data_IF_005005856024
#
_entry.id   IF_005005856024
#
_cell.length_a   1.000
_cell.length_b   1.000
_cell.length_c   1.000
_cell.angle_alpha   90.00
_cell.angle_beta   90.00
_cell.angle_gamma   90.00
#
_symmetry.space_group_name_H-M   'P 1'
#
loop_
_entity.id
_entity.type
_entity.pdbx_description
1 polymer ?
#
# COMPACT_ATOMS: atom_id res chain seq x y z
N UNK A 1 31.15 -12.21 -4.59
CA UNK A 1 30.82 -12.99 -3.96
C UNK A 1 28.52 -13.16 -3.82
N UNK A 2 28.98 -14.69 -4.57
CA UNK A 2 27.70 -15.35 -4.68
C UNK A 2 26.98 -15.27 -2.81
N UNK A 3 25.17 -14.99 -2.82
CA UNK A 3 24.93 -14.91 -1.61
C UNK A 3 24.75 -16.59 -1.29
N UNK A 4 25.61 -16.94 -0.53
CA UNK A 4 25.76 -18.15 0.64
C UNK A 4 24.19 -18.62 1.36
N UNK A 5 23.51 -17.48 1.24
CA UNK A 5 22.18 -18.24 1.73
C UNK A 5 20.88 -18.65 0.79
N UNK A 6 21.11 -20.15 0.45
CA UNK A 6 19.36 -20.72 -0.02
C UNK A 6 18.58 -20.24 0.13
N UNK A 7 17.78 -19.78 -0.94
CA UNK A 7 16.01 -19.27 -0.77
C UNK A 7 15.45 -20.45 -0.05
N UNK A 8 15.64 -20.84 0.88
CA UNK A 8 14.60 -21.37 2.11
C UNK A 8 14.08 -20.83 3.21
N UNK A 9 14.22 -19.59 3.07
CA UNK A 9 13.20 -19.14 4.25
C UNK A 9 11.88 -19.61 3.87
N UNK A 10 11.25 -20.16 4.80
CA UNK A 10 9.35 -20.22 4.32
C UNK A 10 8.63 -19.08 3.95
N UNK A 11 7.58 -19.36 3.43
CA UNK A 11 7.10 -18.02 2.91
C UNK A 11 5.77 -17.37 3.95
N UNK A 12 6.30 -16.03 4.47
CA UNK A 12 5.38 -15.33 5.53
C UNK A 12 3.86 -15.92 4.91
N UNK A 13 3.20 -16.11 6.09
CA UNK A 13 1.63 -16.30 6.18
C UNK A 13 1.11 -14.87 5.74
N UNK A 14 0.30 -15.11 4.70
CA UNK A 14 -0.54 -13.48 4.52
C UNK A 14 -0.90 -12.66 5.57
N UNK A 15 -1.18 -13.35 6.84
CA UNK A 15 -2.03 -12.70 8.01
C UNK A 15 -1.07 -11.94 8.67
N UNK A 16 0.80 -12.50 8.21
CA UNK A 16 1.59 -12.07 9.37
C UNK A 16 2.53 -11.16 8.33
N UNK A 17 2.57 -10.96 6.67
CA UNK A 17 2.57 -9.69 5.96
C UNK A 17 2.43 -8.08 6.83
N UNK A 18 3.62 -7.41 6.53
CA UNK A 18 3.01 -6.22 6.67
C UNK A 18 4.17 -5.58 5.72
N UNK A 19 3.57 -3.97 5.19
CA UNK A 19 4.00 -3.09 4.99
C UNK A 19 3.41 -3.49 3.25
N UNK A 20 2.08 -3.46 3.80
CA UNK A 20 1.31 -4.20 2.17
C UNK A 20 -0.07 -3.55 1.87
N UNK A 21 -0.54 -3.46 0.84
CA UNK A 21 -0.78 -2.83 0.12
C UNK A 21 -2.24 -4.12 -0.18
N UNK A 22 -3.81 -4.06 0.43
CA UNK A 22 -4.62 -5.14 0.59
C UNK A 22 -5.94 -4.60 -0.08
N UNK A 23 -6.59 -5.51 -0.11
CA UNK A 23 -8.28 -5.24 -0.95
C UNK A 23 -9.24 -5.94 0.24
N UNK A 24 -10.36 -6.05 0.61
CA UNK A 24 -11.18 -6.55 1.43
C UNK A 24 -12.80 -6.72 0.05
N UNK A 25 -13.43 -7.70 -0.09
CA UNK A 25 -14.29 -7.61 -0.52
C UNK A 25 -15.77 -7.48 0.33
N UNK A 26 -16.50 -6.83 -0.45
CA UNK A 26 -17.82 -6.86 0.59
C UNK A 26 -18.74 -7.86 0.34
N UNK A 27 -19.53 -8.28 0.90
CA UNK A 27 -20.14 -9.74 1.27
C UNK A 27 -21.79 -9.50 0.50
N UNK A 28 -22.06 -8.17 0.55
CA UNK A 28 -23.70 -8.29 0.06
C UNK A 28 -23.62 -7.25 -1.53
N UNK A 29 -22.11 -6.92 -1.51
CA UNK A 29 -22.22 -6.42 -3.08
C UNK A 29 -20.88 -6.56 -3.76
N UNK A 30 -20.71 -6.03 -4.98
CA UNK A 30 -19.67 -6.46 -5.84
C UNK A 30 -18.12 -5.31 -5.24
N UNK A 31 -18.48 -4.41 -4.73
CA UNK A 31 -17.55 -3.59 -4.08
C UNK A 31 -16.55 -4.38 -3.08
N UNK A 32 -15.12 -3.53 -3.80
CA UNK A 32 -14.25 -3.62 -2.50
C UNK A 32 -13.44 -2.84 -1.96
N UNK A 33 -12.71 -3.22 -0.89
CA UNK A 33 -12.23 -1.77 -0.40
C UNK A 33 -10.89 -1.92 0.21
N UNK A 34 -10.27 -0.96 -0.69
CA UNK A 34 -8.41 -0.82 -0.85
C UNK A 34 -7.94 -0.22 -0.12
N UNK A 35 -6.70 -1.00 0.38
CA UNK A 35 -6.23 -0.18 1.87
C UNK A 35 -4.89 -0.28 1.57
N UNK A 36 -3.69 0.62 2.51
CA UNK A 36 -2.61 0.12 2.66
C UNK A 36 -2.33 0.00 4.19
N UNK A 37 -1.32 -0.74 4.81
CA UNK A 37 -0.77 -0.68 6.13
C UNK A 37 0.65 -1.15 6.46
N UNK A 38 1.49 -0.01 7.29
CA UNK A 38 2.84 -0.51 7.98
C UNK A 38 2.50 -1.96 8.60
N UNK A 39 1.35 -2.36 9.22
CA UNK A 39 1.10 -3.23 10.37
C UNK A 39 1.03 -4.69 9.93
N UNK A 40 0.96 -5.53 10.35
CA UNK A 40 0.49 -6.88 10.28
C UNK A 40 -0.86 -6.79 9.18
N UNK A 41 -1.68 -7.77 8.52
CA UNK A 41 -3.00 -7.75 7.44
C UNK A 41 -3.56 -8.53 8.70
N UNK A 42 -3.49 -9.06 9.47
CA UNK A 42 -4.67 -9.31 10.80
C UNK A 42 -4.96 -8.31 11.81
N UNK A 43 -3.51 -7.66 11.92
CA UNK A 43 -4.17 -6.25 13.23
C UNK A 43 -4.80 -5.03 12.21
N UNK A 44 -4.77 -4.98 10.63
CA UNK A 44 -5.11 -4.10 10.44
C UNK A 44 -6.69 -4.74 10.01
N UNK A 45 -6.74 -6.15 10.22
CA UNK A 45 -8.39 -6.44 9.87
C UNK A 45 -8.86 -6.17 11.46
N UNK A 46 -8.30 -6.83 12.29
CA UNK A 46 -9.10 -6.41 13.77
C UNK A 46 -8.96 -4.78 14.19
N UNK A 47 -8.54 -4.16 13.59
CA UNK A 47 -8.85 -2.57 13.55
C UNK A 47 -10.03 -2.48 12.85
N UNK A 48 -10.32 -2.52 11.49
CA UNK A 48 -11.52 -2.43 10.64
C UNK A 48 -12.85 -3.33 11.30
N UNK A 49 -12.68 -4.40 11.16
CA UNK A 49 -13.84 -5.14 12.46
C UNK A 49 -14.10 -4.18 13.37
N UNK A 50 -13.85 -3.62 14.33
CA UNK A 50 -13.80 -2.22 15.37
C UNK A 50 -14.34 -1.37 15.23
N UNK A 51 -13.95 -1.19 14.09
CA UNK A 51 -13.52 0.92 13.28
C UNK A 51 -15.31 0.68 12.34
N UNK A 52 -15.20 -0.42 11.87
CA UNK A 52 -17.00 -0.72 11.13
C UNK A 52 -17.61 -0.84 12.15
N UNK A 53 -17.66 -1.48 13.76
CA UNK A 53 -18.86 -1.58 14.58
C UNK A 53 -19.13 -0.11 15.20
N UNK A 54 -18.06 0.44 15.17
CA UNK A 54 -17.56 1.82 16.32
C UNK A 54 -17.68 3.36 15.81
N UNK A 55 -17.17 3.45 15.07
CA UNK A 55 -16.85 4.46 14.32
C UNK A 55 -17.06 4.75 13.04
N UNK A 56 -18.20 4.94 12.31
CA UNK A 56 -18.49 4.80 10.83
C UNK A 56 -17.41 5.66 10.26
N UNK A 57 -17.26 7.51 10.52
CA UNK A 57 -16.46 7.79 9.80
C UNK A 57 -15.49 8.07 9.99
N UNK A 58 -14.34 6.46 10.58
CA UNK A 58 -12.99 6.48 9.75
C UNK A 58 -12.31 6.19 9.02
N UNK A 59 -13.10 5.55 7.69
CA UNK A 59 -12.90 4.89 6.44
C UNK A 59 -13.94 4.66 5.90
N UNK A 60 -13.97 4.53 4.40
CA UNK A 60 -14.40 4.05 3.22
C UNK A 60 -15.62 2.85 3.68
N UNK A 61 -14.35 1.94 4.16
CA UNK A 61 -14.96 0.79 4.28
C UNK A 61 -16.09 0.74 5.71
N UNK A 62 -15.47 1.51 6.83
CA UNK A 62 -16.85 1.73 7.59
C UNK A 62 -18.18 2.32 7.47
N UNK A 63 -17.66 3.47 6.53
CA UNK A 63 -19.05 4.10 6.19
C UNK A 63 -20.00 3.53 5.43
N UNK A 64 -19.34 2.46 4.62
CA UNK A 64 -19.99 1.50 3.50
C UNK A 64 -20.76 0.39 4.67
N UNK A 65 -20.06 -0.04 5.38
CA UNK A 65 -20.98 -0.77 6.47
C UNK A 65 -21.85 -0.54 6.69
N UNK A 66 -21.87 1.07 7.39
CA UNK A 66 -22.97 1.43 8.49
C UNK A 66 -24.18 2.11 7.92
N UNK A 67 -23.48 2.93 6.15
CA UNK A 67 -24.58 2.88 5.58
C UNK A 67 -25.69 2.32 4.46
N UNK A 68 -24.68 1.23 4.14
CA UNK A 68 -25.85 0.32 3.52
C UNK A 68 -26.03 -0.84 4.22
N UNK A 69 -25.70 -1.08 5.36
CA UNK A 69 -26.14 -2.38 6.09
C UNK A 69 -25.62 -3.64 5.83
N UNK A 70 -23.83 -3.06 5.60
CA UNK A 70 -23.33 -4.13 4.71
C UNK A 70 -21.94 -4.93 5.62
N UNK A 71 -21.84 -6.23 5.28
CA UNK A 71 -20.57 -7.06 5.54
C UNK A 71 -19.45 -6.75 5.27
N UNK A 72 -18.32 -6.97 5.49
CA UNK A 72 -16.70 -7.35 4.32
C UNK A 72 -16.39 -8.70 4.73
N UNK A 73 -16.13 -9.13 3.79
CA UNK A 73 -15.49 -10.67 4.06
C UNK A 73 -14.17 -10.47 3.90
N UNK A 74 -14.18 -10.02 5.56
CA UNK A 74 -12.42 -10.66 6.16
C UNK A 74 -11.38 -11.27 6.04
N UNK A 75 -11.99 -12.63 5.58
CA UNK A 75 -11.42 -13.64 5.30
C UNK A 75 -10.96 -14.10 4.01
N UNK A 76 -11.79 -13.16 2.69
CA UNK A 76 -10.91 -13.46 1.86
C UNK A 76 -10.59 -12.05 1.27
N UNK A 77 -10.02 -11.61 1.83
CA UNK A 77 -8.65 -10.56 2.39
C UNK A 77 -7.49 -10.91 1.50
N UNK A 78 -6.67 -9.98 0.50
CA UNK A 78 -5.70 -10.22 0.02
C UNK A 78 -4.30 -9.40 -0.16
N UNK A 79 -3.71 -9.89 -0.23
CA UNK A 79 -2.59 -8.90 -0.20
C UNK A 79 -2.13 -8.77 -2.14
N UNK A 80 -2.18 -7.43 -2.35
CA UNK A 80 -2.28 -6.26 -3.64
C UNK A 80 -0.88 -6.74 -3.86
N UNK A 81 0.18 -5.75 -2.91
CA UNK A 81 1.61 -5.64 -2.92
C UNK A 81 2.20 -5.53 -1.74
N UNK A 82 3.52 -5.63 -1.67
CA UNK A 82 4.35 -5.63 -0.54
C UNK A 82 5.59 -4.37 -1.00
N UNK A 83 5.31 -3.17 0.10
CA UNK A 83 6.74 -2.20 -0.15
C UNK A 83 6.65 -1.52 1.32
N UNK A 84 7.51 -1.48 1.21
CA UNK A 84 8.43 -1.35 2.49
C UNK A 84 8.19 0.63 3.02
N UNK A 85 8.97 1.23 1.34
CA UNK A 85 9.17 2.41 1.56
C UNK A 85 7.69 3.34 1.41
N UNK A 86 7.25 3.88 2.50
CA UNK A 86 5.90 5.06 2.61
C UNK A 86 5.13 5.22 1.42
N UNK A 87 5.91 6.16 0.87
CA UNK A 87 5.40 6.96 -0.53
C UNK A 87 5.08 6.21 -1.09
N UNK A 88 6.49 5.36 -1.67
CA UNK A 88 5.53 3.67 -2.57
C UNK A 88 4.34 3.54 -2.56
N UNK A 89 4.28 2.63 -0.93
CA UNK A 89 3.17 1.98 -0.99
C UNK A 89 2.25 2.91 -1.10
N UNK A 90 2.24 4.29 -0.52
CA UNK A 90 1.41 5.10 -0.86
C UNK A 90 0.50 4.86 -2.53
N UNK A 91 1.83 5.52 -3.08
CA UNK A 91 1.42 5.26 -4.75
C UNK A 91 0.86 4.32 -5.19
N UNK A 92 1.23 3.19 -4.76
CA UNK A 92 0.35 1.86 -5.34
C UNK A 92 -0.66 1.71 -4.56
N UNK A 93 -1.26 2.02 -3.25
CA UNK A 93 -2.50 2.08 -2.89
C UNK A 93 -3.60 2.76 -3.93
N UNK A 94 -3.18 4.13 -4.40
CA UNK A 94 -3.64 4.99 -5.49
C UNK A 94 -3.66 4.11 -6.51
N UNK A 95 -2.72 3.71 -6.98
CA UNK A 95 -2.88 3.20 -8.27
C UNK A 95 -4.14 2.29 -8.62
N UNK A 96 -3.93 1.32 -7.38
CA UNK A 96 -4.69 -0.14 -7.30
C UNK A 96 -6.30 0.27 -6.91
N UNK A 97 -6.50 1.52 -5.99
CA UNK A 97 -8.02 2.32 -6.39
C UNK A 97 -7.99 2.23 -7.33
N UNK A 98 -7.44 3.45 -8.59
CA UNK A 98 -7.93 3.91 -9.70
C UNK A 98 -7.85 3.36 -10.67
N UNK A 99 -7.32 1.36 -10.55
CA UNK A 99 -7.32 0.65 -11.53
C UNK A 99 -8.45 0.06 -11.10
N UNK A 100 -9.36 0.37 -10.01
CA UNK A 100 -10.14 -0.59 -9.68
C UNK A 100 -11.48 -0.15 -9.77
N UNK A 101 -12.44 -0.74 -10.57
CA UNK A 101 -13.84 0.11 -10.99
C UNK A 101 -14.69 0.12 -10.18
N UNK A 102 -14.43 -1.33 -9.59
CA UNK A 102 -15.47 -1.58 -8.22
C UNK A 102 -15.15 -1.48 -6.76
N UNK A 103 -14.50 -0.16 -6.81
CA UNK A 103 -13.90 0.36 -5.60
C UNK A 103 -14.91 1.15 -3.98
N UNK A 104 -14.88 0.76 -3.35
CA UNK A 104 -15.66 1.32 -2.07
C UNK A 104 -14.85 2.73 -1.69
N UNK A 105 -13.36 2.96 -1.83
CA UNK A 105 -12.94 3.88 -1.55
C UNK A 105 -13.38 5.57 -2.65
N UNK A 106 -13.27 6.29 -1.80
CA UNK A 106 -13.22 7.66 -2.52
C UNK A 106 -12.34 8.37 -3.44
N UNK A 107 -12.55 9.18 -4.15
CA UNK A 107 -12.16 10.48 -4.81
C UNK A 107 -11.11 10.71 -4.32
N UNK A 108 -11.34 11.45 -2.88
CA UNK A 108 -10.38 11.89 -1.77
C UNK A 108 -9.57 11.03 -1.38
N UNK A 109 -9.69 9.89 -1.11
CA UNK A 109 -8.81 8.59 -0.75
C UNK A 109 -7.47 8.40 -1.69
N UNK A 110 -7.28 9.36 -3.14
CA UNK A 110 -6.03 9.38 -3.93
C UNK A 110 -5.36 10.79 -4.30
N UNK A 111 -6.14 11.80 -3.10
CA UNK A 111 -5.63 12.82 -3.36
C UNK A 111 -4.46 13.72 -2.40
N UNK A 112 -3.61 12.63 -1.79
CA UNK A 112 -1.91 12.91 -1.48
C UNK A 112 -1.53 11.98 -2.70
N UNK A 113 -1.83 12.43 -4.17
CA UNK A 113 -1.15 12.55 -5.14
C UNK A 113 0.07 14.02 -5.70
N UNK A 114 -0.56 14.73 -5.01
CA UNK A 114 0.33 16.33 -4.84
C UNK A 114 1.87 16.12 -4.49
N UNK A 115 1.73 15.25 -2.70
CA UNK A 115 2.67 14.82 -2.28
C UNK A 115 3.40 13.83 -2.83
N UNK A 116 2.76 12.79 -3.06
CA UNK A 116 3.35 11.72 -4.23
C UNK A 116 4.56 12.14 -5.41
N UNK A 117 4.31 13.26 -5.89
CA UNK A 117 4.65 13.89 -7.23
C UNK A 117 5.36 14.70 -6.65
N UNK A 118 5.82 15.94 -5.41
CA UNK A 118 6.73 16.28 -4.76
C UNK A 118 7.68 15.29 -4.25
N UNK A 119 7.40 14.31 -4.10
CA UNK A 119 8.81 12.60 -3.83
C UNK A 119 9.26 12.82 -4.86
N UNK A 120 8.50 11.96 -5.85
CA UNK A 120 8.67 11.72 -7.28
C UNK A 120 10.02 12.65 -7.45
N UNK A 121 9.68 13.78 -7.53
CA UNK A 121 10.68 14.96 -7.83
C UNK A 121 11.77 15.15 -7.39
N UNK A 122 11.63 14.95 -5.78
CA UNK A 122 12.96 14.90 -4.98
C UNK A 122 14.19 13.37 -5.37
N UNK A 123 13.08 12.27 -5.69
CA UNK A 123 14.25 11.36 -5.94
C UNK A 123 15.02 11.68 -7.20
N UNK A 124 13.64 12.20 -8.31
CA UNK A 124 14.35 12.57 -9.72
C UNK A 124 15.72 13.50 -9.37
N UNK A 125 15.77 14.55 -8.91
CA UNK A 125 16.78 15.12 -7.97
C UNK A 125 17.80 14.53 -7.94
N UNK A 126 18.00 13.97 -5.98
CA UNK A 126 18.93 12.83 -6.14
C UNK A 126 19.38 11.48 -6.90
N UNK A 127 18.52 10.62 -7.67
CA UNK A 127 19.45 10.09 -9.12
C UNK A 127 19.99 11.01 -10.08
N UNK A 128 19.53 12.32 -10.13
CA UNK A 128 20.56 12.71 -11.46
C UNK A 128 21.73 13.28 -10.30
N UNK A 129 21.91 13.83 -9.54
CA UNK A 129 22.98 14.25 -8.29
C UNK A 129 23.94 13.16 -8.36
N UNK A 130 23.52 11.89 -7.37
CA UNK A 130 23.93 10.93 -7.46
C UNK A 130 24.70 10.23 -8.66
N UNK A 131 24.23 10.43 -10.03
CA UNK A 131 24.81 9.64 -10.96
C UNK A 131 25.62 11.10 -11.57
N UNK A 132 25.33 12.58 -11.23
CA UNK A 132 26.42 13.54 -11.94
C UNK A 132 27.99 13.06 -10.84
N UNK A 133 27.95 12.95 -9.64
CA UNK A 133 28.78 12.35 -8.55
C UNK A 133 29.63 11.13 -9.20
N UNK A 134 28.95 10.46 -9.48
CA UNK A 134 29.73 8.34 -9.94
C UNK A 134 30.45 9.45 -11.47
N UNK A 135 30.02 10.18 -12.18
CA UNK A 135 30.83 10.32 -13.29
C UNK A 135 32.21 11.35 -13.12
N UNK A 136 32.22 12.52 -12.00
CA UNK A 136 33.06 12.88 -11.80
C UNK A 136 34.38 12.20 -11.17
N UNK A 137 33.92 11.33 -10.74
CA UNK A 137 34.91 10.08 -9.63
C UNK A 137 35.47 9.12 -10.35
N UNK A 138 34.99 8.85 -12.18
CA UNK A 138 35.62 8.19 -13.25
C UNK A 138 36.23 8.78 -13.69
N UNK A 139 36.62 10.35 -14.12
CA UNK A 139 37.20 11.41 -14.66
C UNK A 139 38.87 11.68 -13.38
N UNK A 140 38.69 11.49 -12.05
CA UNK A 140 39.98 11.59 -11.32
C UNK A 140 40.65 10.49 -11.31
N UNK A 141 40.19 8.94 -11.55
CA UNK A 141 41.30 7.78 -11.53
C UNK A 141 41.95 7.85 -12.59
N UNK A 142 42.09 8.71 -13.87
CA UNK A 142 42.68 8.48 -15.30
C UNK A 142 43.80 9.93 -15.44
N UNK A 143 44.02 10.81 -14.34
CA UNK A 143 45.11 11.15 -13.99
C UNK A 143 46.57 10.88 -13.09
#
# INVERSE_FOLDING_TARGET
MKSVFSKLKDKTLKDNMSNIVYSIPCTNCNLQYIGHSSRRLKDRITSHKSDARRYPDRCSLSMHVHENDHQMNYTDAKVLAVENNYFKRLFLEMAFISETDLTINKKSDISHLSEIYSHLLHLDKEFNTNKLHRNTMVSDEYE
#
